data_IF_349843366713
#
_entry.id   IF_349843366713
#
_cell.length_a   1.000
_cell.length_b   1.000
_cell.length_c   1.000
_cell.angle_alpha   90.00
_cell.angle_beta   90.00
_cell.angle_gamma   90.00
#
_symmetry.space_group_name_H-M   'P 1'
#
loop_
_entity.id
_entity.type
_entity.pdbx_description
1 polymer ?
#
# COMPACT_ATOMS: atom_id res chain seq x y z
N UNK A 1 -11.30 9.59 -13.36
CA UNK A 1 -9.96 9.87 -11.76
C UNK A 1 -10.34 9.26 -11.05
N UNK A 2 -9.75 7.86 -10.62
CA UNK A 2 -9.60 7.22 -9.40
C UNK A 2 -9.63 8.39 -8.13
N UNK A 3 -10.88 8.15 -7.04
CA UNK A 3 -10.24 8.27 -5.57
C UNK A 3 -10.67 7.67 -5.26
N UNK A 4 -10.18 7.26 -3.83
CA UNK A 4 -10.54 6.56 -2.37
C UNK A 4 -11.55 7.43 -2.11
N UNK A 5 -12.68 7.01 -1.63
CA UNK A 5 -14.10 7.51 -0.76
C UNK A 5 -14.24 7.32 0.38
N UNK A 6 -14.00 5.68 0.65
CA UNK A 6 -13.87 5.19 1.82
C UNK A 6 -13.28 4.37 2.25
N UNK A 7 -12.71 3.39 3.45
CA UNK A 7 -11.94 2.44 3.59
C UNK A 7 -12.52 2.16 4.93
N UNK A 8 -12.12 0.56 5.30
CA UNK A 8 -12.33 0.09 6.50
C UNK A 8 -11.16 -0.62 6.48
N UNK A 9 -10.42 -1.08 7.38
CA UNK A 9 -9.48 -2.30 8.10
C UNK A 9 -10.28 -3.50 8.63
N UNK A 10 -9.80 -4.48 7.00
CA UNK A 10 -10.87 -5.68 7.52
C UNK A 10 -9.54 -7.07 8.12
N UNK A 11 -8.49 -6.44 8.57
CA UNK A 11 -8.03 -7.66 9.05
C UNK A 11 -6.05 -6.90 8.83
N UNK A 12 -5.40 -8.02 9.73
CA UNK A 12 -3.78 -7.39 9.52
C UNK A 12 -3.32 -7.38 8.11
N UNK A 13 -3.03 -5.88 8.01
CA UNK A 13 -2.32 -5.69 6.97
C UNK A 13 -3.65 -5.59 5.50
N UNK A 14 -5.07 -5.49 5.56
CA UNK A 14 -5.42 -5.57 4.73
C UNK A 14 -6.93 -4.31 4.84
N UNK A 15 -6.93 -3.87 3.61
CA UNK A 15 -8.13 -2.59 3.72
C UNK A 15 -9.28 -3.15 2.78
N UNK A 16 -10.71 -2.44 2.84
CA UNK A 16 -11.58 -2.81 2.02
C UNK A 16 -11.63 -1.06 1.37
N UNK A 17 -11.21 -1.00 0.23
CA UNK A 17 -11.32 0.44 -0.05
C UNK A 17 -12.22 0.86 -1.03
N UNK A 18 -13.27 1.25 -0.93
CA UNK A 18 -14.38 1.91 -2.24
C UNK A 18 -14.09 2.80 -2.94
N UNK A 19 -14.01 2.86 -3.89
CA UNK A 19 -14.21 4.38 -4.96
C UNK A 19 -15.15 5.07 -5.74
N UNK A 20 -14.41 6.28 -6.35
CA UNK A 20 -15.79 7.09 -6.58
C UNK A 20 -16.67 6.23 -7.78
N UNK A 21 -16.21 5.49 -8.50
CA UNK A 21 -16.69 4.80 -9.35
C UNK A 21 -17.49 3.66 -9.31
N UNK A 22 -17.84 3.52 -8.06
CA UNK A 22 -18.61 2.67 -7.06
C UNK A 22 -17.91 1.26 -7.27
N UNK A 23 -16.88 1.16 -7.37
CA UNK A 23 -15.71 -0.33 -7.22
C UNK A 23 -15.40 -0.64 -6.11
N UNK A 24 -15.03 -1.79 -5.43
CA UNK A 24 -13.98 -1.81 -4.04
C UNK A 24 -13.18 -2.95 -4.31
N UNK A 25 -11.68 -2.45 -3.69
CA UNK A 25 -11.29 -3.70 -3.78
C UNK A 25 -10.85 -3.80 -2.28
N UNK A 26 -10.59 -5.43 -2.29
CA UNK A 26 -9.57 -5.28 -0.78
C UNK A 26 -8.31 -5.77 -0.67
N UNK A 27 -7.49 -4.94 -0.27
CA UNK A 27 -6.19 -5.54 -0.60
C UNK A 27 -5.54 -5.93 0.66
N UNK A 28 -4.82 -6.32 0.49
CA UNK A 28 -3.91 -6.86 1.40
C UNK A 28 -2.38 -6.57 1.05
N UNK A 29 -1.93 -5.57 1.79
CA UNK A 29 -0.30 -5.00 1.28
C UNK A 29 0.64 -5.43 1.62
N UNK A 30 0.32 -6.55 2.69
CA UNK A 30 1.59 -6.68 3.55
C UNK A 30 2.89 -7.40 1.77
N UNK A 31 2.38 -8.01 1.01
CA UNK A 31 3.23 -8.40 0.21
C UNK A 31 4.72 -7.34 -0.25
N UNK A 32 4.13 -5.88 -0.29
CA UNK A 32 4.70 -4.89 -0.47
C UNK A 32 5.13 -4.14 0.31
N UNK A 33 4.87 -4.49 1.77
CA UNK A 33 5.54 -3.72 3.02
C UNK A 33 7.13 -3.99 2.92
N UNK A 34 7.71 -3.43 2.44
CA UNK A 34 9.54 -3.76 2.55
C UNK A 34 10.02 -2.18 1.90
N UNK A 35 11.73 -2.02 2.22
CA UNK A 35 11.90 -0.73 2.12
C UNK A 35 11.75 0.06 3.20
N UNK A 36 12.52 1.05 3.08
CA UNK A 36 12.43 2.38 3.97
C UNK A 36 11.30 2.91 4.41
N UNK A 37 10.31 2.82 3.26
CA UNK A 37 9.32 3.87 3.66
C UNK A 37 7.97 2.81 3.94
N UNK A 38 7.80 1.81 3.29
CA UNK A 38 6.83 0.58 3.45
C UNK A 38 7.40 -0.27 4.52
N UNK A 39 8.16 -0.94 4.88
CA UNK A 39 9.17 -1.58 6.00
C UNK A 39 8.10 -1.06 7.46
N UNK A 40 8.67 -0.06 7.92
CA UNK A 40 7.44 0.66 8.61
C UNK A 40 6.32 0.21 9.37
N UNK A 41 5.34 -0.01 8.09
CA UNK A 41 3.86 -0.61 7.98
C UNK A 41 4.24 -1.72 8.10
N UNK A 42 5.30 -2.66 8.30
CA UNK A 42 4.21 -3.89 9.29
C UNK A 42 4.39 -4.04 10.57
N UNK A 43 4.79 -2.84 11.31
CA UNK A 43 4.13 -2.15 12.91
C UNK A 43 2.92 -2.40 12.55
N UNK A 44 1.76 -2.99 12.90
CA UNK A 44 0.44 -2.56 13.05
C UNK A 44 -0.02 -1.18 13.16
N UNK A 45 0.61 -1.25 14.84
CA UNK A 45 0.36 0.29 14.78
C UNK A 45 0.34 1.57 14.01
N UNK A 46 1.37 1.34 13.35
CA UNK A 46 1.83 2.31 11.93
C UNK A 46 0.70 1.70 11.02
N UNK A 47 0.72 0.75 10.81
CA UNK A 47 -0.72 0.51 9.54
C UNK A 47 -1.78 0.83 9.76
N UNK A 48 -2.11 0.81 11.22
CA UNK A 48 -3.87 1.07 11.19
C UNK A 48 -3.79 2.53 11.49
N UNK A 49 -2.89 3.51 11.48
CA UNK A 49 -2.78 4.71 11.44
C UNK A 49 -3.50 5.21 10.02
N UNK A 50 -3.46 4.67 9.44
CA UNK A 50 -3.68 5.01 7.32
C UNK A 50 -5.14 6.41 7.78
N UNK A 51 -4.78 6.94 7.03
CA UNK A 51 -5.86 7.98 6.61
C UNK A 51 -6.35 7.83 5.25
N UNK A 52 -7.42 8.88 5.29
CA UNK A 52 -7.89 9.08 3.58
C UNK A 52 -7.59 10.70 3.64
N UNK A 53 -6.73 10.71 2.85
CA UNK A 53 -6.58 12.11 1.92
C UNK A 53 -7.33 12.80 1.48
N UNK A 54 -8.79 13.62 1.78
CA UNK A 54 -9.64 14.02 1.05
C UNK A 54 -9.12 15.14 -0.24
N UNK A 55 -7.51 15.19 -0.15
CA UNK A 55 -7.41 16.24 -1.42
C UNK A 55 -7.04 15.74 -2.56
N UNK A 56 -6.68 14.74 -1.93
CA UNK A 56 -6.01 13.78 -3.12
C UNK A 56 -6.81 12.17 -3.56
N UNK A 57 -7.14 11.64 -2.64
CA UNK A 57 -8.38 10.67 -2.64
C UNK A 57 -7.41 9.34 -2.41
N UNK A 58 -6.69 9.68 -2.08
CA UNK A 58 -5.41 8.33 -1.34
C UNK A 58 -5.37 7.96 -0.10
N UNK A 59 -5.11 7.09 0.38
CA UNK A 59 -4.86 6.48 1.38
C UNK A 59 -3.33 6.74 1.73
N UNK A 60 -3.24 7.65 2.77
CA UNK A 60 -1.56 8.13 3.36
C UNK A 60 -0.76 7.15 4.67
N UNK A 61 0.14 7.12 5.20
CA UNK A 61 0.07 6.72 6.91
C UNK A 61 1.28 7.98 6.99
N UNK A 62 1.23 8.07 8.53
CA UNK A 62 1.86 8.96 8.99
C UNK A 62 3.45 9.20 8.85
N UNK A 63 3.98 8.28 8.16
CA UNK A 63 5.34 8.28 8.05
C UNK A 63 6.21 8.37 6.40
N UNK A 64 4.15 8.97 5.81
CA UNK A 64 4.89 9.96 4.32
C UNK A 64 4.48 8.65 2.97
N UNK A 65 4.42 7.60 3.70
CA UNK A 65 3.75 6.32 2.70
C UNK A 65 2.53 6.69 2.07
N UNK A 66 2.77 6.34 0.93
CA UNK A 66 0.95 6.70 0.18
C UNK A 66 1.48 5.70 -0.98
N UNK A 67 -0.13 5.14 -1.63
CA UNK A 67 -0.10 4.76 -2.93
C UNK A 67 -0.95 5.57 -3.73
N UNK A 68 -0.84 5.87 -5.04
CA UNK A 68 -1.65 6.54 -6.01
C UNK A 68 -2.88 5.58 -6.51
N UNK A 69 -4.11 6.29 -6.10
CA UNK A 69 -5.72 6.01 -6.34
C UNK A 69 -5.83 5.05 -7.56
N UNK A 70 -4.97 5.30 -8.68
CA UNK A 70 -4.97 4.51 -9.58
C UNK A 70 -4.56 3.36 -9.26
N UNK A 71 -3.13 3.03 -8.47
CA UNK A 71 -2.42 1.79 -8.35
C UNK A 71 -3.76 1.03 -7.23
N UNK A 72 -4.06 1.76 -6.69
CA UNK A 72 -5.26 0.49 -5.32
C UNK A 72 -6.13 0.28 -6.07
N UNK A 73 -6.86 1.04 -7.22
CA UNK A 73 -7.97 0.67 -7.86
C UNK A 73 -8.11 -0.61 -9.20
N UNK A 74 -6.37 -0.58 -9.52
CA UNK A 74 -5.84 -1.86 -10.85
C UNK A 74 -4.86 -2.57 -9.56
N UNK A 75 -5.18 -3.10 -8.50
CA UNK A 75 -4.60 -3.52 -7.42
C UNK A 75 -4.37 -4.80 -7.81
N UNK A 76 -5.58 -5.80 -8.01
CA UNK A 76 -5.55 -7.08 -9.03
C UNK A 76 -4.08 -7.19 -9.99
N UNK A 77 -3.86 -6.30 -10.76
CA UNK A 77 -3.46 -6.40 -11.98
C UNK A 77 -1.85 -5.62 -11.72
N UNK A 78 -1.68 -4.99 -10.81
CA UNK A 78 0.20 -4.62 -10.63
C UNK A 78 0.01 -5.56 -9.13
N UNK A 79 -0.21 -5.74 -8.38
CA UNK A 79 0.39 -6.59 -7.78
C UNK A 79 1.81 -7.97 -7.18
N UNK A 80 1.72 -8.12 -8.67
CA UNK A 80 2.93 -9.31 -8.98
C UNK A 80 3.78 -8.16 -8.95
N UNK A 81 3.46 -7.08 -9.60
CA UNK A 81 4.74 -6.24 -10.37
C UNK A 81 5.28 -5.76 -9.03
N UNK A 82 4.55 -4.66 -8.24
CA UNK A 82 4.82 -4.28 -6.72
C UNK A 82 5.53 -5.68 -5.85
N UNK A 83 4.99 -6.72 -5.88
CA UNK A 83 5.79 -7.73 -4.92
C UNK A 83 6.77 -7.86 -4.94
N UNK A 84 7.01 -8.18 -6.41
CA UNK A 84 8.08 -8.30 -7.00
C UNK A 84 9.37 -6.79 -7.02
N UNK A 85 8.99 -6.03 -6.70
CA UNK A 85 9.76 -4.36 -6.28
C UNK A 85 10.03 -4.47 -5.35
N UNK A 86 9.02 -4.79 -4.31
CA UNK A 86 9.35 -5.19 -2.80
C UNK A 86 10.53 -5.77 -2.46
N UNK A 87 10.25 -6.72 -3.39
CA UNK A 87 11.78 -8.08 -3.12
C UNK A 87 13.25 -7.84 -3.84
N UNK A 88 13.02 -7.22 -4.44
CA UNK A 88 14.34 -6.09 -5.27
C UNK A 88 14.74 -5.31 -4.22
N UNK A 89 14.10 -4.09 -3.82
CA UNK A 89 14.38 -3.16 -2.52
C UNK A 89 15.06 -4.14 -1.73
N UNK A 90 14.57 -5.55 -1.06
CA UNK A 90 15.26 -6.41 0.29
C UNK A 90 16.27 -6.57 -0.73
N UNK A 91 16.18 -7.59 -1.59
CA UNK A 91 17.54 -7.84 -2.49
C UNK A 91 18.35 -7.30 -2.44
N UNK A 92 18.40 -5.64 -2.87
CA UNK A 92 19.80 -4.77 -3.44
C UNK A 92 20.17 -4.29 -2.26
N UNK A 93 19.49 -4.42 -1.14
CA UNK A 93 19.93 -3.97 0.09
C UNK A 93 20.93 -5.15 0.53
N UNK A 94 20.28 -6.40 0.72
CA UNK A 94 21.31 -7.20 0.66
C UNK A 94 22.61 -7.73 -0.23
N UNK A 95 21.91 -7.52 -1.43
CA UNK A 95 23.06 -7.82 -2.13
C UNK A 95 24.48 -6.73 -2.27
N UNK A 96 24.19 -5.60 -2.09
CA UNK A 96 25.15 -4.39 -1.71
C UNK A 96 26.35 -5.32 -0.54
N UNK A 97 25.66 -5.89 -0.16
CA UNK A 97 26.50 -6.60 1.23
C UNK A 97 27.10 -7.80 0.69
N UNK A 98 26.96 -8.09 -0.37
CA UNK A 98 27.09 -9.37 -0.77
C UNK A 98 28.27 -9.16 -2.00
N UNK A 99 27.83 -7.95 -2.49
CA UNK A 99 28.62 -8.00 -3.73
C UNK A 99 29.94 -6.73 -3.30
#
# INVERSE_FOLDING_TARGET
>A
MYRVQRFDIVGPYTVAVAFNDGTEQRINFRPVLEGAIFGPLQDLAVFNAVVLDPEVGTLTWPNGADFDPATLHEWPHVIAELSARARTWTTASTTAHAG
#
